data_IF_521236827378
#
_entry.id   IF_521236827378
#
_cell.length_a   1.000
_cell.length_b   1.000
_cell.length_c   1.000
_cell.angle_alpha   90.00
_cell.angle_beta   90.00
_cell.angle_gamma   90.00
#
_symmetry.space_group_name_H-M   'P 1'
#
loop_
_entity.id
_entity.type
_entity.pdbx_description
1 polymer ?
#
# COMPACT_ATOMS: atom_id res chain seq x y z
N UNK A 1 -11.78 35.91 -35.85
CA UNK A 1 -10.49 36.27 -35.38
C UNK A 1 -9.26 35.96 -36.62
N UNK A 2 -8.43 37.10 -36.25
CA UNK A 2 -7.38 37.55 -36.80
C UNK A 2 -6.15 35.91 -36.40
N UNK A 3 -5.22 35.41 -37.44
CA UNK A 3 -4.00 34.50 -37.32
C UNK A 3 -3.23 35.30 -35.81
N UNK A 4 -3.25 36.83 -35.98
CA UNK A 4 -2.09 37.29 -35.00
C UNK A 4 -2.89 37.19 -33.75
N UNK A 5 -3.99 36.89 -33.30
CA UNK A 5 -4.93 37.12 -32.26
C UNK A 5 -5.12 36.00 -31.62
N UNK A 6 -5.44 34.82 -32.61
CA UNK A 6 -4.86 33.04 -31.74
C UNK A 6 -3.23 33.37 -31.67
N UNK A 7 -2.40 33.49 -32.52
CA UNK A 7 -1.44 33.59 -32.21
C UNK A 7 -1.04 33.93 -30.65
N UNK A 8 -1.28 35.10 -30.21
CA UNK A 8 -0.95 36.17 -29.01
C UNK A 8 -1.57 34.94 -28.08
N UNK A 9 -2.97 34.64 -28.03
CA UNK A 9 -3.72 33.31 -26.92
C UNK A 9 -2.82 32.30 -27.07
N UNK A 10 -2.40 31.64 -27.79
CA UNK A 10 -1.41 30.71 -27.76
C UNK A 10 -0.48 30.78 -26.72
N UNK A 11 0.28 32.14 -27.30
CA UNK A 11 1.27 31.97 -26.51
C UNK A 11 1.08 32.23 -24.67
N UNK A 12 0.21 32.89 -24.48
CA UNK A 12 -0.40 33.23 -23.06
C UNK A 12 -0.63 31.62 -22.26
N UNK A 13 -1.52 30.78 -23.41
CA UNK A 13 -1.90 29.86 -22.58
C UNK A 13 -0.75 28.94 -22.37
N UNK A 14 0.11 28.75 -23.35
CA UNK A 14 1.27 28.28 -23.41
C UNK A 14 2.57 28.68 -22.04
N UNK A 15 2.66 29.90 -22.02
CA UNK A 15 3.32 30.88 -20.66
C UNK A 15 2.15 30.22 -19.20
N UNK A 16 1.04 30.46 -19.33
CA UNK A 16 0.23 30.19 -18.15
C UNK A 16 0.36 28.27 -17.34
N UNK A 17 0.74 27.70 -18.18
CA UNK A 17 0.72 26.11 -18.08
C UNK A 17 2.10 25.81 -18.12
N UNK A 18 2.80 26.48 -18.41
CA UNK A 18 4.41 26.74 -17.85
C UNK A 18 4.53 26.79 -16.20
N UNK A 19 4.03 28.13 -15.93
CA UNK A 19 4.16 28.69 -15.03
C UNK A 19 3.21 28.04 -13.80
N UNK A 20 2.31 27.46 -14.36
CA UNK A 20 1.61 26.03 -13.43
C UNK A 20 2.51 24.57 -13.42
N UNK A 21 2.92 24.78 -13.97
CA UNK A 21 3.98 23.61 -14.30
C UNK A 21 4.90 23.49 -13.06
N UNK A 22 5.57 24.60 -13.42
CA UNK A 22 6.93 25.10 -12.38
C UNK A 22 6.55 25.23 -10.91
N UNK A 23 5.34 25.87 -10.68
CA UNK A 23 4.62 25.86 -9.45
C UNK A 23 4.24 24.42 -8.91
N UNK A 24 4.27 23.39 -9.26
CA UNK A 24 3.50 22.40 -9.45
C UNK A 24 4.68 21.89 -9.03
N UNK A 25 6.54 21.52 -9.47
CA UNK A 25 7.46 20.99 -9.58
C UNK A 25 7.93 21.43 -8.11
N UNK A 26 7.78 23.10 -7.76
CA UNK A 26 8.26 23.40 -6.36
C UNK A 26 7.19 22.94 -5.28
N UNK A 27 5.90 22.86 -5.70
CA UNK A 27 4.95 21.96 -4.59
C UNK A 27 5.08 20.96 -3.85
N UNK A 28 5.61 20.30 -5.02
CA UNK A 28 5.94 18.58 -4.47
C UNK A 28 6.98 18.53 -3.47
N UNK A 29 6.94 18.80 -2.25
CA UNK A 29 8.04 18.10 -1.36
C UNK A 29 7.41 16.91 -1.14
N UNK A 30 8.60 16.13 -1.92
CA UNK A 30 8.27 14.72 -1.34
C UNK A 30 8.53 14.37 -0.06
N UNK A 31 7.75 14.90 0.97
CA UNK A 31 7.88 14.56 2.50
C UNK A 31 8.46 13.69 2.71
N UNK A 32 9.78 12.91 2.96
CA UNK A 32 10.40 11.77 3.60
C UNK A 32 10.05 11.78 4.78
N UNK A 33 8.96 10.92 5.06
CA UNK A 33 8.68 10.67 6.34
C UNK A 33 9.71 9.40 6.52
N UNK A 34 10.15 10.51 8.14
CA UNK A 34 11.07 9.55 8.46
C UNK A 34 10.69 8.23 9.37
N UNK A 35 11.01 7.23 9.13
CA UNK A 35 9.94 5.93 9.13
C UNK A 35 11.21 5.77 10.31
N UNK A 36 12.11 6.03 10.54
CA UNK A 36 13.47 5.43 11.38
C UNK A 36 12.70 6.53 13.08
N UNK A 37 11.84 6.69 13.13
CA UNK A 37 11.38 7.25 14.26
C UNK A 37 10.44 6.65 15.27
N UNK A 38 10.16 6.00 13.85
CA UNK A 38 8.93 4.37 14.64
C UNK A 38 9.76 3.03 15.08
N UNK A 39 10.13 2.79 16.55
CA UNK A 39 10.72 2.26 16.85
C UNK A 39 10.20 1.23 18.17
N UNK A 40 10.89 0.65 19.29
CA UNK A 40 10.33 -0.33 19.81
C UNK A 40 9.98 0.77 21.28
N UNK A 41 10.57 1.97 21.08
CA UNK A 41 10.66 2.80 21.93
C UNK A 41 9.35 3.53 22.13
N UNK A 42 8.33 3.74 21.25
CA UNK A 42 7.19 4.58 20.58
C UNK A 42 6.44 3.78 21.24
N UNK A 43 6.48 2.60 21.91
CA UNK A 43 5.51 1.59 22.80
C UNK A 43 6.10 0.71 24.35
N UNK A 44 4.71 1.39 25.28
CA UNK A 44 5.43 1.02 26.46
C UNK A 44 6.31 -0.32 26.96
N UNK A 45 6.99 -0.30 27.93
CA UNK A 45 8.04 -1.48 28.28
C UNK A 45 7.69 -2.61 28.29
N UNK A 46 5.86 -2.98 28.73
CA UNK A 46 5.11 -4.12 28.86
C UNK A 46 4.36 -4.45 27.72
N UNK A 47 4.42 -4.08 26.16
CA UNK A 47 4.13 -3.72 25.23
C UNK A 47 4.68 -5.35 24.38
N UNK A 48 3.66 -6.26 24.30
CA UNK A 48 4.06 -7.90 23.86
C UNK A 48 3.55 -7.46 22.03
N UNK A 49 5.02 -8.16 21.71
CA UNK A 49 4.78 -8.17 20.42
C UNK A 49 5.06 -9.83 20.11
N UNK A 50 3.90 -10.19 19.16
CA UNK A 50 4.01 -11.23 18.47
C UNK A 50 4.39 -11.83 17.75
N UNK A 51 3.55 -13.44 17.46
CA UNK A 51 3.24 -13.97 15.98
C UNK A 51 1.85 -14.96 16.14
N UNK A 52 1.00 -14.91 15.28
CA UNK A 52 -0.04 -16.05 15.60
C UNK A 52 -0.04 -17.24 14.07
N UNK A 53 -0.58 -17.91 14.46
CA UNK A 53 -1.01 -19.12 13.44
C UNK A 53 -1.78 -19.91 13.46
N UNK A 54 -2.55 -21.00 13.23
CA UNK A 54 -3.86 -21.55 12.92
C UNK A 54 -3.40 -23.30 12.53
N UNK A 55 -4.01 -24.39 13.69
CA UNK A 55 -3.36 -25.62 13.16
C UNK A 55 -3.53 -26.25 11.74
N UNK A 56 -5.27 -25.89 11.16
CA UNK A 56 -4.92 -26.31 9.51
C UNK A 56 -4.06 -25.74 8.96
N UNK A 57 -3.59 -24.23 8.57
CA UNK A 57 -2.73 -23.91 8.34
C UNK A 57 -1.36 -24.17 7.97
N UNK A 58 -1.11 -24.79 9.56
CA UNK A 58 0.46 -24.89 9.92
C UNK A 58 1.05 -26.12 10.12
N UNK A 59 0.08 -27.06 10.79
CA UNK A 59 0.28 -28.64 11.49
C UNK A 59 0.55 -29.45 10.75
N UNK A 60 -0.50 -29.73 9.44
CA UNK A 60 -0.04 -30.73 8.73
C UNK A 60 -1.03 -31.73 9.35
N UNK A 61 -0.51 -33.06 8.64
CA UNK A 61 -0.54 -34.15 9.63
C UNK A 61 -2.03 -34.50 9.89
N UNK A 62 -2.57 -34.22 8.42
CA UNK A 62 -4.27 -34.02 8.88
C UNK A 62 -4.77 -35.56 9.21
N UNK A 63 -4.19 -36.26 8.36
CA UNK A 63 -4.70 -38.23 8.79
C UNK A 63 -3.15 -38.99 9.38
N UNK A 64 -2.82 -38.33 10.60
CA UNK A 64 -1.68 -38.84 11.32
C UNK A 64 -2.65 -39.02 12.82
N UNK A 65 -1.81 -40.06 13.13
CA UNK A 65 -1.37 -40.23 15.15
C UNK A 65 -3.48 -40.24 15.56
N UNK A 66 -4.20 -40.70 15.16
CA UNK A 66 -5.57 -40.97 15.17
C UNK A 66 -5.98 -39.21 15.75
N UNK A 67 -5.40 -38.15 14.70
CA UNK A 67 -6.08 -37.32 14.53
C UNK A 67 -7.53 -37.59 13.59
N UNK A 68 -8.84 -37.05 14.30
CA UNK A 68 -10.12 -36.87 13.64
C UNK A 68 -10.16 -35.75 12.72
N UNK A 69 -11.22 -35.82 11.02
CA UNK A 69 -11.34 -35.36 10.36
C UNK A 69 -12.11 -33.71 10.77
N UNK A 70 -11.30 -32.81 10.27
CA UNK A 70 -11.91 -31.30 10.54
C UNK A 70 -13.02 -31.22 9.03
N UNK A 71 -13.74 -29.71 9.31
CA UNK A 71 -14.66 -29.54 8.67
C UNK A 71 -14.07 -29.03 7.06
N UNK A 72 -12.85 -28.62 7.52
CA UNK A 72 -11.89 -28.04 6.61
C UNK A 72 -11.09 -28.82 5.81
N UNK A 73 -10.37 -30.09 6.08
CA UNK A 73 -10.45 -31.38 5.49
C UNK A 73 -11.85 -31.80 4.25
N UNK A 74 -12.87 -32.59 5.16
CA UNK A 74 -13.73 -32.73 3.98
C UNK A 74 -14.03 -31.22 3.08
N UNK A 75 -14.03 -30.19 3.15
CA UNK A 75 -13.95 -29.37 2.16
C UNK A 75 -13.68 -29.16 0.78
N UNK A 76 -11.81 -28.89 1.05
CA UNK A 76 -11.40 -28.79 0.68
C UNK A 76 -11.24 -30.36 -0.64
N UNK A 77 -11.46 -31.46 -0.08
CA UNK A 77 -11.08 -32.98 -0.52
C UNK A 77 -12.43 -32.68 -1.50
N UNK A 78 -13.39 -32.32 -1.36
CA UNK A 78 -14.45 -32.87 -1.80
C UNK A 78 -15.03 -31.44 -3.27
N UNK A 79 -13.75 -30.33 -3.35
CA UNK A 79 -14.15 -29.25 -3.98
C UNK A 79 -12.81 -28.64 -4.25
N UNK A 80 -11.67 -29.23 -5.55
CA UNK A 80 -10.74 -28.52 -5.43
C UNK A 80 -10.81 -26.91 -6.61
#
# INVERSE_FOLDING_TARGET
MSKSVMASVQVHLVLSILLVVVSCSLVIEGGKYDTSKFNRTSFPKSFLFGTASSSYQYEGAYNEDGRGPSIWDTYTHEHP
#
